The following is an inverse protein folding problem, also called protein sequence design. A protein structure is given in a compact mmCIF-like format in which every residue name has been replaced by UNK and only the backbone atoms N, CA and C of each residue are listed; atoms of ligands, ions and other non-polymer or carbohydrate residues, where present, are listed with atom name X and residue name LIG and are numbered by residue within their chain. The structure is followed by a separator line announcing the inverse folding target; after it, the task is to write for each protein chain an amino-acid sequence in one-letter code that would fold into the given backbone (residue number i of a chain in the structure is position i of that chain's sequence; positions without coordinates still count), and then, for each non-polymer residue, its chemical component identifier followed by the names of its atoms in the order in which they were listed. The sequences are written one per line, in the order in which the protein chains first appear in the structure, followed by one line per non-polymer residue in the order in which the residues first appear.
data_IF_933128268498
#
_entry.id   IF_933128268498
#
_cell.length_a   1.000
_cell.length_b   1.000
_cell.length_c   1.000
_cell.angle_alpha   90.00
_cell.angle_beta   90.00
_cell.angle_gamma   90.00
#
_symmetry.space_group_name_H-M   'P 1'
#
loop_
_entity.id
_entity.type
_entity.pdbx_description
1 polymer ?
#
# COMPACT_ATOMS: atom_id res chain seq x y z
N UNK A 1 8.43 -6.46 8.18
CA UNK A 1 7.59 -7.06 7.69
C UNK A 1 6.16 -7.19 7.74
N UNK A 2 5.06 -6.54 8.67
CA UNK A 2 3.89 -6.31 8.30
C UNK A 2 3.42 -5.54 7.73
N UNK A 3 4.37 -4.25 8.00
CA UNK A 3 3.96 -2.80 6.87
C UNK A 3 4.35 -3.43 5.19
N UNK A 4 5.45 -4.34 5.79
CA UNK A 4 5.71 -4.92 4.02
C UNK A 4 4.66 -5.46 3.53
N UNK A 5 3.84 -6.32 4.11
CA UNK A 5 2.83 -7.35 3.51
C UNK A 5 1.74 -6.45 3.42
N UNK A 6 1.65 -5.77 4.14
CA UNK A 6 0.24 -5.09 3.97
C UNK A 6 0.16 -3.51 2.85
N UNK A 7 1.37 -2.93 2.76
CA UNK A 7 1.63 -2.25 1.80
C UNK A 7 1.63 -2.99 0.01
N UNK A 8 1.89 -4.13 0.44
CA UNK A 8 2.26 -5.04 -1.09
C UNK A 8 0.52 -5.55 -1.13
N UNK A 9 -0.24 -5.70 -0.43
CA UNK A 9 -1.60 -5.90 -0.90
C UNK A 9 -1.80 -4.53 -0.95
N UNK A 10 -2.24 -3.59 -0.65
CA UNK A 10 -2.59 -2.43 -0.88
C UNK A 10 -2.18 -1.96 -2.13
N UNK A 11 -1.11 -1.90 -2.97
CA UNK A 11 -0.73 -1.57 -4.05
C UNK A 11 -0.83 -2.85 -5.14
N UNK A 12 -1.04 -4.06 -4.79
CA UNK A 12 -1.56 -4.77 -5.91
C UNK A 12 -3.43 -4.78 -6.09
N UNK A 13 -3.60 -4.51 -5.25
CA UNK A 13 -4.96 -4.46 -5.40
C UNK A 13 -5.08 -2.40 -6.27
N UNK A 14 -4.12 -2.00 -5.90
CA UNK A 14 -4.08 -0.21 -6.77
C UNK A 14 -4.18 -0.66 -8.39
N UNK A 15 -2.72 -1.55 -8.30
CA UNK A 15 -2.87 -2.00 -9.86
C UNK A 15 -3.56 -3.10 -10.71
N UNK A 16 -4.32 -3.66 -9.92
CA UNK A 16 -5.34 -4.87 -10.41
C UNK A 16 -6.80 -3.98 -10.58
N UNK A 17 -7.23 -2.96 -9.74
CA UNK A 17 -8.62 -1.82 -10.20
C UNK A 17 -8.14 -0.78 -10.59
N UNK A 18 -7.32 0.04 -10.31
CA UNK A 18 -7.30 1.57 -10.43
C UNK A 18 -5.80 1.51 -12.10
N UNK A 19 -5.11 0.82 -12.23
CA UNK A 19 -4.12 1.26 -13.10
C UNK A 19 -4.45 0.40 -14.40
N UNK A 20 -4.79 -1.30 -14.19
CA UNK A 20 -4.86 -2.16 -15.15
C UNK A 20 -6.41 -1.96 -16.35
N UNK A 21 -6.15 -1.10 -17.55
CA UNK A 21 -6.96 -1.07 -18.29
C UNK A 21 -8.18 -2.22 -18.22
N UNK A 22 -7.58 -3.39 -18.14
CA UNK A 22 -8.62 -4.96 -18.25
C UNK A 22 -9.29 -4.46 -17.01
N UNK A 23 -9.16 -3.83 -15.25
CA UNK A 23 -10.14 -3.78 -14.57
C UNK A 23 -11.49 -2.61 -15.16
N UNK A 24 -12.49 -2.51 -14.47
CA UNK A 24 -13.62 -1.51 -14.23
C UNK A 24 -13.31 -0.38 -13.34
N UNK A 25 -12.58 0.67 -14.03
CA UNK A 25 -12.10 1.94 -13.19
C UNK A 25 -13.50 2.17 -11.88
N UNK A 26 -14.52 2.43 -12.40
CA UNK A 26 -15.85 2.64 -11.71
C UNK A 26 -16.01 1.74 -9.90
N UNK A 27 -14.78 1.05 -9.80
CA UNK A 27 -14.70 0.12 -8.03
C UNK A 27 -13.66 0.61 -8.11
N UNK A 28 -12.82 1.19 -8.51
CA UNK A 28 -11.16 1.29 -8.07
C UNK A 28 -11.16 1.90 -6.14
N UNK A 29 -11.66 2.85 -6.31
CA UNK A 29 -12.01 3.53 -5.83
C UNK A 29 -12.06 2.73 -4.34
N UNK A 30 -13.25 2.06 -4.22
CA UNK A 30 -14.21 1.36 -3.89
C UNK A 30 -13.37 0.10 -3.33
N UNK A 31 -12.41 -0.99 -4.07
CA UNK A 31 -11.77 -1.67 -3.99
C UNK A 31 -10.49 -1.40 -2.59
N UNK A 32 -9.78 -0.23 -3.32
CA UNK A 32 -8.63 0.28 -2.57
C UNK A 32 -9.03 0.67 -1.19
N UNK A 33 -10.03 1.60 -0.77
CA UNK A 33 -10.71 2.08 0.56
C UNK A 33 -11.06 0.96 1.03
N UNK A 34 -11.63 0.05 0.88
CA UNK A 34 -11.88 -1.34 1.62
C UNK A 34 -11.06 -2.17 1.93
N UNK A 35 -9.80 -2.67 1.03
CA UNK A 35 -8.91 -2.81 1.28
C UNK A 35 -7.70 -2.18 2.40
N UNK A 36 -7.94 -0.69 2.77
CA UNK A 36 -7.11 0.32 3.68
C UNK A 36 -8.08 -0.28 4.82
N UNK A 37 -9.01 0.30 4.56
CA UNK A 37 -10.41 -0.61 5.36
C UNK A 37 -9.88 -1.64 7.08
N UNK A 38 -10.20 -2.29 5.67
CA UNK A 38 -9.75 -4.35 6.06
C UNK A 38 -8.26 -3.97 6.91
N UNK A 39 -7.54 -3.69 6.56
CA UNK A 39 -6.05 -3.76 6.75
C UNK A 39 -5.93 -3.07 8.39
N UNK A 40 -6.68 -1.94 8.29
CA UNK A 40 -6.48 -0.52 9.65
C UNK A 40 -7.42 -1.41 10.12
N UNK A 41 -8.21 -2.65 10.15
CA UNK A 41 -9.39 -3.13 11.45
C UNK A 41 -8.51 -4.46 12.08
N UNK A 42 -7.65 -4.96 11.38
CA UNK A 42 -6.61 -6.33 11.42
C UNK A 42 -5.41 -5.78 11.90
N UNK A 43 -4.82 -4.98 11.53
CA UNK A 43 -3.40 -4.40 11.89
C UNK A 43 -3.27 -3.35 12.35
N UNK A 44 -4.01 -2.46 12.52
CA UNK A 44 -4.06 -1.16 13.25
C UNK A 44 -3.60 -1.19 14.52
N UNK A 45 -3.85 -2.09 15.95
CA UNK A 45 -3.89 -2.63 17.05
C UNK A 45 -2.07 -2.88 17.04
N UNK A 46 -1.79 -3.52 16.00
CA UNK A 46 -0.11 -3.97 15.66
C UNK A 46 0.74 -3.36 15.45
N UNK A 47 0.89 -2.61 14.12
CA UNK A 47 1.78 -1.51 13.37
C UNK A 47 1.17 -0.82 13.12
N UNK A 48 0.12 -0.17 13.74
CA UNK A 48 -0.85 1.51 13.14
C UNK A 48 -1.35 0.93 11.59
N UNK A 49 -1.09 0.11 10.53
CA UNK A 49 -1.36 -0.17 9.58
C UNK A 49 -1.31 0.84 9.03
N UNK A 50 -0.14 1.55 8.93
CA UNK A 50 -0.05 2.75 8.10
C UNK A 50 0.25 2.72 6.60
N UNK A 51 0.57 1.48 6.06
CA UNK A 51 0.83 1.45 4.47
C UNK A 51 1.67 2.66 3.98
N UNK A 52 1.48 3.78 4.50
CA UNK A 52 1.83 4.99 3.79
C UNK A 52 2.88 5.88 4.48
N UNK A 53 3.90 6.08 4.05
CA UNK A 53 5.11 7.28 4.60
C UNK A 53 4.48 8.83 5.32
N UNK A 54 3.64 9.28 3.89
CA UNK A 54 3.26 10.40 4.38
C UNK A 54 2.61 10.23 5.45
N UNK A 55 1.39 9.54 5.38
CA UNK A 55 0.13 9.53 6.38
C UNK A 55 1.05 9.01 8.01
N UNK A 56 2.22 8.24 8.12
CA UNK A 56 3.22 8.26 9.36
C UNK A 56 3.51 9.29 10.04
N UNK A 57 3.92 10.24 8.50
CA UNK A 57 5.16 11.45 9.14
C UNK A 57 4.24 12.44 8.91
N UNK A 58 2.92 13.02 8.82
CA UNK A 58 2.80 14.24 9.64
C UNK A 58 2.40 13.98 10.85
N UNK A 59 2.05 12.84 11.61
CA UNK A 59 1.56 12.82 12.91
C UNK A 59 3.13 12.65 13.83
N UNK A 60 4.02 12.25 13.54
CA UNK A 60 5.26 11.59 13.74
C UNK A 60 6.26 13.48 14.23
N UNK A 61 5.98 14.30 13.33
CA UNK A 61 6.36 15.97 13.21
C UNK A 61 5.69 16.57 13.85
N UNK A 62 4.48 16.88 14.01
CA UNK A 62 3.20 17.59 14.73
C UNK A 62 4.22 17.07 16.40
N UNK A 63 3.87 15.36 16.76
CA UNK A 63 3.51 14.97 18.09
C UNK A 63 5.36 14.77 18.79
N UNK A 64 6.71 14.94 17.75
CA UNK A 64 8.04 14.77 17.92
C UNK A 64 8.03 13.68 18.38
N UNK A 65 7.39 12.56 17.47
CA UNK A 65 7.40 11.26 18.09
C UNK A 65 8.31 10.40 16.59
N UNK A 66 9.24 10.22 16.86
CA UNK A 66 10.56 9.91 15.72
C UNK A 66 10.63 7.97 16.28
N UNK A 67 9.94 7.61 17.10
CA UNK A 67 10.73 6.40 17.60
C UNK A 67 10.05 5.15 16.58
N UNK A 68 11.26 4.38 15.75
CA UNK A 68 10.53 3.59 14.44
C UNK A 68 10.77 4.29 13.51
N UNK A 69 10.31 5.46 13.27
CA UNK A 69 9.60 5.90 11.97
C UNK A 69 10.41 5.27 10.75
N UNK A 70 11.76 5.14 10.47
CA UNK A 70 12.10 4.41 9.67
C UNK A 70 11.98 3.36 9.04
N UNK A 71 11.33 2.70 10.07
CA UNK A 71 10.29 1.40 9.27
C UNK A 71 9.26 1.92 8.64
N UNK A 72 8.16 2.73 8.95
CA UNK A 72 7.10 3.34 7.85
C UNK A 72 7.70 3.39 6.50
N UNK A 73 9.13 3.80 6.60
CA UNK A 73 9.48 4.33 4.85
C UNK A 73 9.94 3.03 4.34
N UNK A 74 11.36 2.45 4.60
CA UNK A 74 11.92 1.12 4.15
C UNK A 74 10.70 0.40 4.08
N UNK A 75 9.50 -0.09 5.18
CA UNK A 75 8.82 -1.30 4.92
C UNK A 75 7.37 -1.31 3.55
N UNK A 76 7.23 0.04 3.71
CA UNK A 76 6.20 0.25 2.69
C UNK A 76 6.89 0.27 1.39
N UNK A 77 7.81 1.12 1.20
CA UNK A 77 8.72 0.79 -0.03
C UNK A 77 9.03 -0.42 -0.55
N UNK A 78 9.18 -1.14 0.25
CA UNK A 78 9.77 -2.53 0.09
C UNK A 78 8.47 -3.50 -0.56
N UNK A 79 7.16 -3.11 0.05
CA UNK A 79 6.06 -3.75 -0.07
C UNK A 79 5.68 -3.39 -1.72
N UNK A 80 5.81 -2.25 -2.16
CA UNK A 80 5.20 -1.38 -3.00
C UNK A 80 6.03 -2.43 -4.28
N UNK A 81 6.95 -2.08 -4.04
CA UNK A 81 8.29 -2.46 -5.22
C UNK A 81 8.17 -4.38 -5.12
N UNK A 82 7.86 -5.11 -4.56
CA UNK A 82 7.82 -6.24 -4.62
C UNK A 82 6.24 -6.36 -5.45
N UNK A 83 4.97 -5.28 -4.61
CA UNK A 83 3.84 -5.20 -5.94
C UNK A 83 4.12 -5.46 -7.05
N UNK A 84 4.89 -4.25 -7.80
CA UNK A 84 5.02 -3.87 -9.30
C UNK A 84 5.57 -5.56 -10.01
N UNK A 85 6.43 -5.60 -9.36
CA UNK A 85 7.09 -6.85 -9.95
C UNK A 85 6.68 -7.92 -9.59
N UNK A 86 5.50 -8.72 -9.08
CA UNK A 86 4.92 -9.32 -8.95
C UNK A 86 3.56 -9.45 -9.97
N UNK A 87 2.65 -8.37 -10.12
CA UNK A 87 1.70 -7.74 -10.79
C UNK A 87 2.54 -7.99 -12.74
N UNK A 88 3.75 -7.40 -12.64
CA UNK A 88 4.19 -7.64 -13.87
C UNK A 88 3.83 -8.54 -14.27
N UNK A 89 4.59 -9.43 -13.47
CA UNK A 89 5.29 -11.35 -14.07
C UNK A 89 3.89 -11.96 -14.32
N UNK A 90 2.29 -11.47 -13.42
CA UNK A 90 1.44 -11.93 -13.94
C UNK A 90 0.74 -11.90 -14.50
N UNK A 91 0.42 -10.52 -14.71
CA UNK A 91 -0.49 -9.50 -15.69
C UNK A 91 -0.25 -9.53 -17.30
N UNK A 92 0.96 -10.75 -17.41
CA UNK A 92 1.05 -10.63 -19.26
C UNK A 92 0.51 -9.20 -20.19
N UNK A 93 1.42 -8.22 -20.21
CA UNK A 93 1.05 -7.03 -20.83
C UNK A 93 0.65 -5.92 -20.20
N UNK A 94 0.90 -5.79 -18.96
CA UNK A 94 0.84 -4.65 -17.74
C UNK A 94 2.19 -3.68 -17.82
N UNK A 95 1.36 -2.39 -18.41
CA UNK A 95 2.61 -1.33 -18.46
C UNK A 95 1.80 -0.07 -17.78
N UNK A 96 3.04 -0.14 -16.72
CA UNK A 96 2.43 1.11 -15.44
C UNK A 96 2.18 2.38 -15.96
N UNK A 97 3.27 2.70 -17.02
CA UNK A 97 3.37 4.00 -17.93
C UNK A 97 3.38 3.90 -19.36
N UNK A 98 2.24 3.69 -20.24
CA UNK A 98 2.44 3.71 -21.97
C UNK A 98 1.23 5.38 -22.09
#
# INVERSE_FOLDING_TARGET
VLETVLTFILMFVIFGSGLDRRAHIGFAGLAIGLTVGMEAAFMGPITGASMNPARSFAPALIRGMWQHHWVYWVAPILGAQIAVVIYRLLSNGFKDIE
#
